data_IF_527058840198
#
_entry.id   IF_527058840198
#
_cell.length_a   1.000
_cell.length_b   1.000
_cell.length_c   1.000
_cell.angle_alpha   90.00
_cell.angle_beta   90.00
_cell.angle_gamma   90.00
#
_symmetry.space_group_name_H-M   'P 1'
#
loop_
_entity.id
_entity.type
_entity.pdbx_description
1 polymer ?
#
# COMPACT_ATOMS: atom_id res chain seq x y z
N UNK A 1 16.37 -10.00 7.28
CA UNK A 1 15.94 -9.38 6.55
C UNK A 1 15.02 -10.04 5.72
N UNK A 2 13.95 -9.34 5.47
CA UNK A 2 12.84 -9.34 5.25
C UNK A 2 12.93 -9.89 3.20
N UNK A 3 12.85 -10.91 3.50
CA UNK A 3 13.07 -11.50 1.47
C UNK A 3 12.21 -10.84 1.03
N UNK A 4 12.62 -9.70 -0.52
CA UNK A 4 12.21 -8.70 -0.74
C UNK A 4 12.12 -9.33 -2.32
N UNK A 5 10.36 -9.66 -2.15
CA UNK A 5 9.78 -10.35 -3.85
C UNK A 5 10.55 -9.50 -4.69
N UNK A 6 10.34 -8.25 -5.28
CA UNK A 6 11.32 -8.01 -6.54
C UNK A 6 12.11 -7.02 -6.01
N UNK A 7 12.68 -6.73 -6.43
CA UNK A 7 14.05 -5.38 -6.83
C UNK A 7 13.23 -4.19 -7.63
N UNK A 8 12.10 -4.06 -7.79
CA UNK A 8 11.08 -2.89 -8.66
C UNK A 8 9.95 -2.72 -7.91
N UNK A 9 9.87 -1.56 -7.72
CA UNK A 9 7.93 -1.40 -7.58
C UNK A 9 7.67 -0.68 -8.54
N UNK A 10 6.15 -0.79 -9.02
CA UNK A 10 5.54 0.15 -9.51
C UNK A 10 4.88 1.73 -8.99
N UNK A 11 5.96 2.56 -9.71
CA UNK A 11 5.80 4.16 -8.96
C UNK A 11 3.91 4.58 -9.10
N UNK A 12 4.04 5.51 -8.76
CA UNK A 12 3.53 6.70 -9.14
C UNK A 12 3.43 6.97 -10.68
N UNK A 13 2.68 6.78 -11.45
CA UNK A 13 2.08 7.14 -13.23
C UNK A 13 1.68 8.47 -13.11
N UNK A 14 1.22 8.94 -12.52
CA UNK A 14 0.50 10.49 -12.46
C UNK A 14 -0.95 10.23 -11.64
N UNK A 15 -1.38 11.28 -11.38
CA UNK A 15 -2.18 10.95 -10.68
C UNK A 15 -3.93 9.99 -10.61
N UNK A 16 -4.33 10.54 -12.10
CA UNK A 16 -5.53 9.39 -12.02
C UNK A 16 -4.98 8.35 -12.63
N UNK A 17 -3.89 7.72 -12.96
CA UNK A 17 -3.53 6.25 -13.43
C UNK A 17 -3.20 5.26 -12.20
N UNK A 18 -2.62 5.59 -10.84
CA UNK A 18 -1.62 4.95 -9.91
C UNK A 18 -3.21 4.63 -8.64
N UNK A 19 -4.50 5.01 -9.35
CA UNK A 19 -5.42 4.78 -7.99
C UNK A 19 -5.90 3.30 -7.68
N UNK A 20 -6.16 2.24 -8.89
CA UNK A 20 -6.35 0.82 -8.62
C UNK A 20 -4.99 -0.04 -9.03
N UNK A 21 -3.60 0.16 -9.09
CA UNK A 21 -2.63 -0.69 -10.21
C UNK A 21 -2.39 -1.54 -9.06
N UNK A 22 -2.66 -1.28 -7.64
CA UNK A 22 -1.85 -2.70 -6.61
C UNK A 22 -3.50 -3.89 -7.31
N UNK A 23 -4.60 -3.24 -7.56
CA UNK A 23 -5.46 -4.51 -7.60
C UNK A 23 -4.82 -5.36 -8.87
N UNK A 24 -4.65 -4.74 -9.54
CA UNK A 24 -3.78 -5.71 -11.13
C UNK A 24 -2.44 -6.38 -10.74
N UNK A 25 -2.21 -6.31 -9.93
CA UNK A 25 -0.60 -6.23 -9.73
C UNK A 25 0.27 -6.80 -8.45
N UNK A 26 -0.67 -6.61 -7.58
CA UNK A 26 0.60 -7.04 -6.17
C UNK A 26 -0.28 -8.43 -6.00
N UNK A 27 -1.30 -9.28 -6.32
CA UNK A 27 -1.47 -10.59 -5.90
C UNK A 27 -0.16 -11.16 -7.08
N UNK A 28 0.77 -10.52 -7.72
CA UNK A 28 1.96 -11.22 -8.60
C UNK A 28 3.19 -10.67 -7.39
N UNK A 29 3.01 -10.51 -6.32
CA UNK A 29 3.84 -10.11 -5.73
C UNK A 29 4.63 -8.64 -5.81
N UNK A 30 4.05 -8.00 -6.67
CA UNK A 30 4.59 -6.64 -7.07
C UNK A 30 4.44 -5.05 -6.22
N UNK A 31 5.27 -5.03 -5.70
CA UNK A 31 4.84 -3.41 -4.44
C UNK A 31 4.29 -2.44 -5.86
N UNK A 32 3.48 -1.85 -5.38
CA UNK A 32 2.75 -1.14 -6.12
C UNK A 32 1.89 0.47 -5.53
N UNK A 33 1.64 1.45 -6.23
CA UNK A 33 1.41 2.71 -4.69
C UNK A 33 -0.18 3.55 -5.34
N UNK A 34 -0.62 2.85 -4.87
CA UNK A 34 -2.09 4.14 -4.36
C UNK A 34 -1.76 5.74 -4.70
N UNK A 35 -2.38 6.57 -5.52
CA UNK A 35 -2.05 8.32 -5.26
C UNK A 35 -3.54 8.49 -4.65
N UNK A 36 -3.70 9.20 -3.46
CA UNK A 36 -4.79 9.74 -3.14
C UNK A 36 -4.49 11.33 -3.07
N UNK A 37 -5.96 11.39 -3.74
CA UNK A 37 -6.61 12.65 -4.48
C UNK A 37 -7.67 13.61 -4.44
N UNK A 38 -8.58 12.32 -4.55
CA UNK A 38 -9.78 12.51 -4.72
C UNK A 38 -10.77 11.06 -3.74
N UNK A 39 -11.26 11.31 -2.86
CA UNK A 39 -12.27 10.79 -2.23
C UNK A 39 -13.31 10.53 -2.66
N UNK A 40 -14.01 11.45 -3.67
CA UNK A 40 -14.91 11.01 -4.26
C UNK A 40 -14.73 10.20 -5.71
N UNK A 41 -14.14 9.72 -6.15
CA UNK A 41 -13.68 8.98 -6.89
C UNK A 41 -13.50 7.82 -6.44
N UNK A 42 -12.55 7.67 -5.55
CA UNK A 42 -12.46 6.62 -4.04
C UNK A 42 -13.69 6.04 -3.74
N UNK A 43 -14.87 6.25 -3.67
CA UNK A 43 -16.30 6.35 -2.79
C UNK A 43 -16.93 5.58 -4.46
N UNK A 44 -16.60 6.11 -6.05
CA UNK A 44 -17.38 5.77 -7.09
C UNK A 44 -16.22 4.34 -7.52
N UNK A 45 -15.27 4.10 -7.27
CA UNK A 45 -14.43 2.82 -7.29
C UNK A 45 -14.87 1.73 -6.10
N UNK A 46 -14.95 1.89 -4.92
CA UNK A 46 -15.60 1.31 -3.56
C UNK A 46 -16.88 0.61 -4.90
N UNK A 47 -17.66 1.44 -5.42
CA UNK A 47 -19.53 1.04 -5.95
C UNK A 47 -18.69 -0.09 -6.87
N UNK A 48 -17.85 0.42 -7.80
CA UNK A 48 -17.77 -0.18 -8.88
C UNK A 48 -16.83 -1.86 -8.68
N UNK A 49 -15.96 -1.55 -7.80
CA UNK A 49 -14.99 -2.52 -7.50
C UNK A 49 -15.80 -3.91 -6.73
N UNK A 50 -16.71 -3.17 -5.96
CA UNK A 50 -17.56 -4.41 -4.91
C UNK A 50 -18.82 -4.94 -5.80
N UNK A 51 -19.25 -4.19 -6.89
CA UNK A 51 -19.90 -4.95 -7.70
C UNK A 51 -18.84 -6.01 -8.24
N UNK A 52 -18.11 -5.66 -8.94
CA UNK A 52 -17.46 -6.85 -9.63
C UNK A 52 -16.76 -8.17 -8.85
N UNK A 53 -16.39 -7.73 -7.66
CA UNK A 53 -15.69 -8.72 -6.46
C UNK A 53 -16.45 -9.45 -5.71
N UNK A 54 -18.11 -8.92 -5.74
CA UNK A 54 -19.08 -9.40 -5.06
C UNK A 54 -19.25 -9.20 -3.82
N UNK A 55 -18.41 -7.78 -3.56
CA UNK A 55 -17.87 -7.35 -1.46
C UNK A 55 -19.21 -6.56 -1.56
N UNK A 56 -19.33 -7.01 -0.24
CA UNK A 56 -20.26 -5.38 0.76
C UNK A 56 -19.97 -4.00 0.26
N UNK A 57 -20.96 -3.17 -0.31
CA UNK A 57 -21.04 -1.57 -0.44
C UNK A 57 -22.07 -1.11 0.49
N UNK A 58 -21.58 -0.31 1.05
CA UNK A 58 -22.60 0.70 2.31
C UNK A 58 -21.74 2.07 1.74
N UNK A 59 -22.52 3.43 0.96
CA UNK A 59 -22.12 4.52 0.79
C UNK A 59 -22.05 4.89 1.61
N UNK A 60 -20.41 5.67 1.51
CA UNK A 60 -19.81 6.88 2.55
C UNK A 60 -20.19 8.17 1.86
N UNK A 61 -21.06 9.03 2.58
CA UNK A 61 -22.04 10.24 2.37
C UNK A 61 -20.43 11.69 2.16
N UNK A 62 -20.64 12.18 1.27
CA UNK A 62 -20.21 13.98 1.32
C UNK A 62 -20.34 14.75 2.75
N UNK A 63 -21.68 14.37 3.04
CA UNK A 63 -21.94 15.13 4.04
C UNK A 63 -21.70 14.23 5.54
N UNK A 64 -21.14 13.28 5.28
CA UNK A 64 -20.59 12.54 6.83
C UNK A 64 -19.74 13.07 7.47
N UNK A 65 -19.52 12.90 8.64
CA UNK A 65 -17.82 13.63 9.67
C UNK A 65 -17.16 13.11 9.33
N UNK A 66 -16.29 13.43 8.89
CA UNK A 66 -14.58 12.78 8.36
C UNK A 66 -15.52 11.83 7.73
N UNK A 67 -16.29 11.79 6.68
CA UNK A 67 -16.14 11.11 5.29
C UNK A 67 -15.06 10.87 4.64
N UNK A 68 -14.19 11.78 4.17
CA UNK A 68 -13.14 11.63 3.74
C UNK A 68 -12.53 10.72 3.89
N UNK A 69 -11.68 10.69 5.15
CA UNK A 69 -10.78 10.15 5.61
C UNK A 69 -11.43 8.56 5.61
N UNK A 70 -12.72 8.29 6.08
CA UNK A 70 -13.53 7.03 6.18
C UNK A 70 -13.48 7.20 4.95
N UNK A 71 -14.18 7.26 3.71
CA UNK A 71 -13.88 6.91 2.07
C UNK A 71 -12.18 6.53 1.98
N UNK A 72 -12.07 7.05 2.21
CA UNK A 72 -10.09 6.61 2.02
C UNK A 72 -9.65 5.39 2.62
N UNK A 73 -9.95 5.25 3.98
CA UNK A 73 -9.95 3.85 5.10
C UNK A 73 -10.67 2.79 3.89
N UNK A 74 -11.70 2.73 3.65
CA UNK A 74 -12.61 1.75 3.22
C UNK A 74 -12.78 1.51 1.97
N UNK A 75 -11.87 2.15 0.73
CA UNK A 75 -11.01 1.90 -0.22
C UNK A 75 -9.95 0.76 -0.16
N UNK A 76 -9.03 1.56 0.73
CA UNK A 76 -7.98 1.07 1.08
C UNK A 76 -7.80 -0.60 1.31
N UNK A 77 -9.38 -0.55 2.51
CA UNK A 77 -9.13 -1.68 2.93
C UNK A 77 -9.78 -2.84 1.85
N UNK A 78 -10.64 -2.40 0.91
CA UNK A 78 -11.03 -3.20 -0.28
C UNK A 78 -10.32 -3.31 -1.19
N UNK A 79 -8.99 -2.68 -1.29
CA UNK A 79 -8.02 -2.78 -2.37
C UNK A 79 -7.33 -4.13 -1.62
N UNK A 80 -6.90 -3.84 -0.35
CA UNK A 80 -6.43 -5.22 0.08
C UNK A 80 -7.29 -6.78 0.78
N UNK A 81 -8.22 -6.21 0.43
CA UNK A 81 -9.34 -7.40 0.42
C UNK A 81 -9.08 -8.52 -0.92
N UNK A 82 -9.12 -7.19 -1.84
CA UNK A 82 -9.63 -7.85 -3.30
C UNK A 82 -8.32 -8.69 -3.61
N UNK A 83 -7.14 -7.62 -3.16
CA UNK A 83 -5.68 -8.48 -3.62
C UNK A 83 -5.45 -10.40 -2.58
N UNK A 84 -6.12 -9.67 -1.46
CA UNK A 84 -6.03 -11.35 -0.95
C UNK A 84 -6.77 -11.94 -1.67
N UNK A 85 -8.02 -11.76 -2.03
CA UNK A 85 -9.13 -13.28 -2.42
C UNK A 85 -8.28 -13.46 -3.84
N UNK A 86 -7.59 -12.73 -4.55
CA UNK A 86 -6.63 -13.23 -5.83
C UNK A 86 -5.99 -13.65 -5.18
N UNK A 87 -4.97 -13.85 -4.36
CA UNK A 87 -3.55 -13.68 -3.63
C UNK A 87 -4.40 -15.79 -3.78
N UNK A 88 -5.24 -15.95 -2.94
CA UNK A 88 -5.58 -17.37 -2.51
C UNK A 88 -5.81 -18.40 -3.48
N UNK A 89 -6.99 -17.10 -4.47
CA UNK A 89 -6.75 -17.92 -6.22
C UNK A 89 -5.54 -18.49 -6.92
N UNK A 90 -4.81 -17.33 -6.71
CA UNK A 90 -3.21 -18.49 -7.85
C UNK A 90 -2.50 -18.88 -6.35
N UNK A 91 -3.11 -19.05 -5.15
CA UNK A 91 -2.17 -20.46 -4.48
C UNK A 91 -2.88 -21.39 -4.91
N UNK A 92 -4.03 -21.37 -5.33
CA UNK A 92 -4.23 -22.77 -5.49
C UNK A 92 -4.24 -23.69 -7.37
N UNK A 93 -3.47 -23.04 -7.73
CA UNK A 93 -3.70 -22.75 -9.22
C UNK A 93 -2.03 -24.03 -9.28
N UNK A 94 -2.72 -24.86 -10.56
CA UNK A 94 -1.23 -25.75 -10.37
C UNK A 94 -0.20 -25.26 -10.86
N UNK A 95 1.18 -25.63 -10.37
CA UNK A 95 2.52 -25.38 -10.69
C UNK A 95 3.09 -25.42 -12.06
N UNK A 96 2.50 -26.79 -12.64
CA UNK A 96 2.99 -27.50 -14.26
C UNK A 96 2.24 -27.10 -15.28
N UNK A 97 1.15 -25.96 -15.11
CA UNK A 97 1.11 -25.19 -16.02
C UNK A 97 1.00 -23.76 -16.31
N UNK A 98 0.80 -23.48 -17.53
CA UNK A 98 1.05 -21.98 -17.31
C UNK A 98 0.02 -21.01 -16.81
N UNK A 99 0.16 -20.40 -16.11
CA UNK A 99 -0.77 -19.66 -15.19
C UNK A 99 -0.50 -18.20 -14.31
N UNK A 100 -1.15 -18.15 -13.63
CA UNK A 100 -0.73 -16.45 -12.63
C UNK A 100 0.28 -17.40 -11.75
N UNK A 101 -0.06 -18.08 -11.20
CA UNK A 101 1.17 -18.83 -10.07
C UNK A 101 2.30 -19.39 -10.40
N UNK A 102 2.68 -19.73 -11.56
CA UNK A 102 3.73 -20.05 -12.67
C UNK A 102 4.57 -18.31 -12.56
N UNK A 103 3.72 -17.32 -13.10
CA UNK A 103 4.30 -16.01 -13.74
C UNK A 103 4.45 -15.39 -12.36
N UNK A 104 3.69 -15.47 -11.34
CA UNK A 104 4.33 -15.11 -9.77
C UNK A 104 5.67 -15.67 -9.43
N UNK A 105 6.06 -17.10 -9.90
CA UNK A 105 7.44 -17.03 -9.42
C UNK A 105 8.42 -16.80 -10.62
N UNK A 106 8.10 -16.55 -11.65
CA UNK A 106 9.10 -16.25 -13.19
C UNK A 106 9.60 -14.78 -12.80
N UNK A 107 7.98 -13.86 -12.04
CA UNK A 107 8.72 -12.40 -12.22
C UNK A 107 9.52 -12.25 -10.81
N UNK A 108 9.96 -12.99 -10.03
CA UNK A 108 10.87 -13.03 -9.10
C UNK A 108 12.29 -12.84 -9.62
N UNK A 109 12.77 -11.90 -8.48
CA UNK A 109 14.43 -11.74 -9.33
C UNK A 109 15.11 -13.06 -9.11
N UNK A 110 16.38 -12.78 -9.80
CA UNK A 110 17.10 -14.59 -9.62
C UNK A 110 17.78 -14.62 -8.41
N UNK A 111 17.87 -13.77 -7.50
CA UNK A 111 18.81 -13.73 -6.19
C UNK A 111 17.48 -13.95 -5.41
N UNK A 112 16.56 -14.35 -5.78
CA UNK A 112 15.20 -14.88 -4.58
C UNK A 112 15.28 -16.02 -4.89
N UNK A 113 15.48 -17.10 -3.21
CA UNK A 113 15.37 -17.91 -2.59
C UNK A 113 14.32 -18.79 -3.05
N UNK A 114 13.08 -17.79 -3.19
CA UNK A 114 11.91 -18.62 -3.64
C UNK A 114 11.84 -18.96 -4.67
N UNK A 115 12.33 -18.00 -5.57
CA UNK A 115 12.55 -18.79 -7.00
C UNK A 115 13.68 -19.63 -7.70
N UNK A 116 14.23 -19.78 -6.24
CA UNK A 116 15.52 -21.63 -6.48
C UNK A 116 14.69 -22.08 -6.29
N UNK A 117 13.85 -22.52 -5.02
CA UNK A 117 12.93 -23.24 -4.63
C UNK A 117 12.29 -23.37 -6.02
N UNK A 118 11.47 -22.85 -6.94
CA UNK A 118 10.86 -22.53 -7.88
C UNK A 118 11.37 -23.94 -8.50
N UNK A 119 12.56 -23.48 -8.97
CA UNK A 119 13.31 -23.68 -10.13
C UNK A 119 13.81 -25.62 -9.74
N UNK A 120 13.81 -25.74 -8.48
CA UNK A 120 14.21 -27.24 -8.01
C UNK A 120 12.79 -27.71 -7.83
N UNK A 121 11.69 -27.35 -7.55
CA UNK A 121 10.26 -28.20 -7.52
C UNK A 121 10.15 -28.26 -9.30
N UNK A 122 10.52 -27.34 -10.41
CA UNK A 122 10.24 -27.51 -11.37
C UNK A 122 11.16 -28.74 -11.99
N UNK A 123 12.35 -29.56 -11.76
CA UNK A 123 13.16 -30.45 -11.82
C UNK A 123 12.61 -31.79 -10.78
N UNK A 124 12.29 -31.77 -10.23
CA UNK A 124 12.06 -32.58 -8.81
C UNK A 124 10.92 -34.01 -9.48
N UNK A 125 11.34 -34.84 -9.63
CA UNK A 125 10.19 -35.83 -10.11
C UNK A 125 9.05 -36.23 -9.22
N UNK A 126 7.78 -36.53 -10.17
CA UNK A 126 6.49 -36.78 -9.75
C UNK A 126 6.48 -37.65 -8.11
N UNK A 127 5.97 -37.59 -6.74
CA UNK A 127 5.76 -37.98 -6.16
C UNK A 127 5.84 -37.15 -4.68
N UNK A 128 5.87 -37.82 -3.78
CA UNK A 128 5.75 -37.13 -2.02
C UNK A 128 6.43 -35.87 -1.84
N UNK A 129 7.84 -35.94 -2.07
CA UNK A 129 8.62 -34.58 -2.53
C UNK A 129 8.76 -33.76 -3.01
N UNK A 130 7.71 -33.81 -4.08
CA UNK A 130 7.27 -32.45 -5.14
C UNK A 130 5.94 -31.96 -4.55
N UNK A 131 5.30 -33.05 -4.02
CA UNK A 131 3.77 -32.73 -3.51
C UNK A 131 4.04 -31.39 -2.45
N UNK A 132 5.21 -31.76 -1.36
CA UNK A 132 5.75 -30.85 -0.41
C UNK A 132 6.26 -30.00 -0.55
N UNK A 133 6.75 -29.72 -1.94
CA UNK A 133 7.32 -28.41 -2.27
C UNK A 133 6.71 -27.41 -2.49
N UNK A 134 5.52 -28.06 -3.49
CA UNK A 134 4.70 -27.49 -3.93
C UNK A 134 3.94 -26.84 -2.65
N UNK A 135 3.18 -27.63 -1.99
CA UNK A 135 2.17 -26.79 -0.93
C UNK A 135 3.48 -25.86 0.07
N UNK A 136 4.72 -26.12 -0.06
CA UNK A 136 5.30 -25.30 0.57
C UNK A 136 5.42 -24.07 0.34
N UNK A 137 6.27 -24.03 -1.25
CA UNK A 137 6.24 -23.03 -2.09
C UNK A 137 4.51 -22.04 -2.00
N UNK A 138 3.74 -22.86 -2.26
CA UNK A 138 1.91 -22.06 -2.06
C UNK A 138 1.82 -21.11 -0.64
N UNK A 139 2.69 -21.68 0.31
CA UNK A 139 2.57 -21.37 1.78
C UNK A 139 3.13 -20.32 1.75
N UNK A 140 4.77 -20.08 1.26
CA UNK A 140 4.97 -18.65 1.18
C UNK A 140 4.91 -17.61 0.21
N UNK A 141 4.10 -17.78 -1.16
CA UNK A 141 3.72 -16.57 -1.35
C UNK A 141 2.69 -15.81 -0.77
N UNK A 142 3.55 -14.72 -1.35
CA UNK A 142 2.69 -13.35 -0.34
C UNK A 142 3.13 -12.10 -1.27
N UNK A 143 1.61 -11.13 -1.29
CA UNK A 143 1.26 -10.02 -1.98
C UNK A 143 2.37 -9.40 -1.97
N UNK A 144 2.60 -8.56 -2.87
CA UNK A 144 3.42 -7.25 -2.95
C UNK A 144 3.24 -6.32 -2.14
N UNK A 145 3.71 -5.18 -1.82
CA UNK A 145 3.35 -4.29 -0.28
C UNK A 145 2.24 -2.96 -1.49
N UNK A 146 0.82 -2.43 -0.72
CA UNK A 146 0.11 -1.53 -1.56
C UNK A 146 0.48 -0.15 -0.79
N UNK A 147 1.83 0.37 -1.30
CA UNK A 147 1.68 1.83 -0.68
C UNK A 147 0.71 3.03 -1.10
N UNK A 148 0.82 4.01 -0.26
CA UNK A 148 0.03 5.15 -0.52
C UNK A 148 0.57 6.19 -0.52
N UNK A 149 0.70 7.18 -1.73
CA UNK A 149 1.20 8.39 -1.94
C UNK A 149 -0.04 9.47 -1.50
N UNK A 150 0.50 10.61 -1.34
CA UNK A 150 -0.25 11.45 -0.25
C UNK A 150 0.33 12.76 -0.91
N UNK A 151 -0.24 14.09 -1.52
CA UNK A 151 0.15 15.22 -2.27
C UNK A 151 0.42 16.10 -1.10
N UNK A 152 1.26 16.30 -0.39
CA UNK A 152 1.85 17.39 0.56
C UNK A 152 1.44 19.06 0.31
N UNK A 153 1.94 19.01 -0.82
CA UNK A 153 1.90 20.62 -1.37
C UNK A 153 0.53 21.30 -1.49
N UNK A 154 -0.78 20.26 -1.89
CA UNK A 154 -1.63 20.81 -2.15
C UNK A 154 -2.43 20.22 -0.99
N UNK A 155 -2.72 21.33 0.08
CA UNK A 155 -3.27 21.13 1.58
C UNK A 155 -4.63 21.98 1.80
N UNK A 156 -5.54 21.54 1.10
CA UNK A 156 -7.01 22.34 1.09
C UNK A 156 -7.78 22.01 2.54
N UNK A 157 -8.33 23.04 3.31
CA UNK A 157 -9.07 22.92 4.32
C UNK A 157 -10.34 22.43 3.65
N UNK A 158 -11.13 21.38 4.05
CA UNK A 158 -12.34 20.92 3.80
C UNK A 158 -13.43 22.12 4.44
N UNK A 159 -14.69 21.80 3.99
CA UNK A 159 -15.47 23.14 4.04
C UNK A 159 -17.10 22.38 4.99
N UNK A 160 -17.69 23.11 5.42
CA UNK A 160 -18.89 22.98 6.08
C UNK A 160 -20.24 23.03 4.83
N UNK A 161 -21.05 22.76 5.05
CA UNK A 161 -22.78 23.06 4.67
C UNK A 161 -22.71 24.58 4.08
N UNK A 162 -22.12 25.07 4.78
CA UNK A 162 -22.46 26.68 4.62
C UNK A 162 -21.10 27.35 4.18
N UNK A 163 -20.22 26.81 3.80
CA UNK A 163 -19.20 27.35 3.05
C UNK A 163 -18.17 27.55 3.83
N UNK A 164 -17.80 27.23 5.45
CA UNK A 164 -16.77 27.59 6.56
C UNK A 164 -15.90 26.83 6.28
N UNK A 165 -14.53 26.88 6.82
CA UNK A 165 -13.76 26.24 6.82
C UNK A 165 -13.45 25.10 8.06
N UNK A 166 -13.66 23.78 8.16
CA UNK A 166 -13.57 23.07 9.14
C UNK A 166 -12.24 23.44 9.71
N UNK A 167 -12.53 22.80 10.87
CA UNK A 167 -10.49 22.58 11.60
C UNK A 167 -9.18 22.02 10.35
N UNK A 168 -8.21 22.50 10.72
CA UNK A 168 -7.07 22.25 10.54
C UNK A 168 -7.20 20.11 10.09
N UNK A 169 -7.76 19.52 10.99
CA UNK A 169 -7.60 18.55 10.83
C UNK A 169 -8.58 17.43 10.01
N UNK A 170 -9.14 18.43 9.38
CA UNK A 170 -10.13 18.35 8.04
C UNK A 170 -9.61 18.35 6.99
N UNK A 171 -8.08 19.19 7.02
CA UNK A 171 -7.51 19.37 5.34
C UNK A 171 -7.13 17.83 4.68
N UNK A 172 -6.89 18.18 3.22
CA UNK A 172 -7.04 16.93 2.33
C UNK A 172 -6.02 16.29 2.22
N UNK A 173 -4.50 16.50 3.16
CA UNK A 173 -3.33 15.55 3.12
C UNK A 173 -3.37 15.12 4.55
N UNK A 174 -4.09 15.64 5.88
CA UNK A 174 -4.52 15.37 7.08
C UNK A 174 -5.76 14.24 7.04
N UNK A 175 -6.57 14.23 6.09
CA UNK A 175 -7.81 13.02 5.88
C UNK A 175 -6.90 12.16 5.32
N UNK A 176 -6.23 12.37 4.72
CA UNK A 176 -5.40 11.08 3.12
C UNK A 176 -4.41 10.64 4.43
N UNK A 177 -4.05 11.14 5.00
CA UNK A 177 -3.01 10.26 6.10
C UNK A 177 -3.17 9.67 7.41
N UNK A 178 -5.17 9.97 8.03
CA UNK A 178 -6.13 9.64 8.86
C UNK A 178 -6.61 8.29 8.14
N UNK A 179 -6.87 8.80 7.17
CA UNK A 179 -7.75 7.00 6.28
C UNK A 179 -6.87 6.10 5.98
N UNK A 180 -5.61 6.07 5.64
CA UNK A 180 -4.10 5.52 5.55
C UNK A 180 -4.00 4.63 6.89
N UNK A 181 -3.66 5.52 8.01
CA UNK A 181 -3.63 5.28 9.53
C UNK A 181 -4.56 4.35 10.26
N UNK A 182 -5.72 4.98 9.55
CA UNK A 182 -6.81 3.89 10.23
C UNK A 182 -7.19 2.48 9.55
N UNK A 183 -6.41 2.71 8.15
CA UNK A 183 -6.70 1.48 6.92
C UNK A 183 -6.04 0.28 7.68
N UNK A 184 -6.38 -1.29 7.73
CA UNK A 184 -5.79 -2.79 7.56
C UNK A 184 -4.50 -2.34 6.89
N UNK A 185 -3.63 -1.86 6.08
CA UNK A 185 -2.56 -1.91 5.07
C UNK A 185 -1.53 -1.86 6.09
N UNK A 186 -0.30 -2.96 6.02
CA UNK A 186 0.88 -3.01 6.23
C UNK A 186 1.84 -2.76 5.53
N UNK A 187 2.27 -1.22 5.28
CA UNK A 187 2.91 -0.61 4.02
C UNK A 187 3.37 0.40 4.00
N UNK A 188 4.01 1.34 3.25
CA UNK A 188 4.79 2.86 3.57
C UNK A 188 3.71 3.60 2.74
N UNK A 189 3.47 5.15 3.63
CA UNK A 189 3.17 5.88 2.96
C UNK A 189 4.36 6.62 2.60
N UNK A 190 3.93 7.09 1.06
CA UNK A 190 4.68 8.76 0.41
C UNK A 190 4.23 9.75 0.35
N UNK A 191 5.33 10.28 1.24
CA UNK A 191 4.99 11.49 1.17
C UNK A 191 5.75 12.38 -0.34
N UNK A 192 4.83 12.74 -1.28
CA UNK A 192 5.56 13.75 -2.36
C UNK A 192 6.45 14.90 -2.22
N UNK A 193 6.93 15.35 -2.79
CA UNK A 193 8.03 16.15 -2.58
C UNK A 193 7.72 17.44 -2.12
N UNK A 194 7.77 17.76 -1.02
CA UNK A 194 7.72 19.08 -0.34
C UNK A 194 7.54 19.10 1.19
N UNK A 195 8.05 20.29 1.98
CA UNK A 195 7.69 19.92 3.41
C UNK A 195 6.60 20.53 3.82
N UNK A 196 5.69 19.63 4.77
CA UNK A 196 4.54 19.63 5.03
C UNK A 196 4.46 19.56 7.08
N UNK A 197 5.25 20.76 7.30
CA UNK A 197 5.28 20.27 9.08
C UNK A 197 4.25 19.94 10.38
N UNK A 198 2.72 20.19 9.87
CA UNK A 198 1.40 20.38 10.21
C UNK A 198 1.60 18.81 9.66
N UNK A 199 1.15 18.61 9.08
CA UNK A 199 0.95 17.12 9.11
C UNK A 199 2.18 16.02 9.41
N UNK A 200 3.53 16.61 9.55
CA UNK A 200 4.48 15.90 10.18
C UNK A 200 4.05 15.67 11.66
N UNK A 201 3.63 16.98 12.19
CA UNK A 201 2.72 16.79 13.55
C UNK A 201 2.08 15.89 13.85
N UNK A 202 0.81 16.14 12.65
CA UNK A 202 -0.23 15.31 12.93
C UNK A 202 -0.02 13.61 12.79
N UNK A 203 0.97 13.24 11.75
CA UNK A 203 1.22 11.72 11.89
C UNK A 203 1.76 10.96 13.17
N UNK A 204 2.10 12.09 14.42
CA UNK A 204 2.62 11.67 15.40
C UNK A 204 1.50 11.06 16.50
N UNK A 205 0.56 11.18 16.21
CA UNK A 205 -1.14 10.87 16.66
C UNK A 205 -0.95 9.38 16.79
N UNK A 206 -0.43 8.82 15.62
CA UNK A 206 -0.46 7.66 15.39
C UNK A 206 0.45 6.46 15.43
N UNK A 207 0.43 5.82 16.63
CA UNK A 207 1.28 4.69 16.82
C UNK A 207 2.07 3.84 16.00
N UNK A 208 1.18 3.19 14.80
CA UNK A 208 1.55 2.34 14.12
C UNK A 208 2.86 2.87 13.03
N UNK A 209 3.22 4.45 12.97
CA UNK A 209 4.14 5.03 13.04
C UNK A 209 5.57 4.56 13.71
N UNK A 210 5.32 3.88 14.58
CA UNK A 210 6.48 4.03 15.29
C UNK A 210 6.92 2.61 15.67
N UNK A 211 7.88 2.29 16.21
CA UNK A 211 8.15 0.82 16.48
C UNK A 211 7.07 0.14 17.68
N UNK A 212 6.76 -0.98 17.50
CA UNK A 212 6.17 -1.87 17.94
C UNK A 212 7.44 -2.47 19.49
N UNK A 213 6.93 -2.98 20.40
CA UNK A 213 7.53 -3.68 21.46
C UNK A 213 8.30 -5.12 20.48
N UNK A 214 7.95 -4.96 19.40
CA UNK A 214 8.94 -6.29 18.93
C UNK A 214 9.81 -5.44 17.47
N UNK A 215 10.26 -4.11 17.72
CA UNK A 215 11.06 -3.43 17.27
C UNK A 215 10.33 -3.04 15.89
N UNK A 216 9.40 -3.59 15.10
CA UNK A 216 8.49 -3.20 13.49
C UNK A 216 7.52 -2.32 13.47
N UNK A 217 7.51 -1.27 12.64
CA UNK A 217 7.08 -0.19 11.97
C UNK A 217 5.70 -0.93 11.27
N UNK A 218 4.70 -0.86 11.15
CA UNK A 218 3.33 -1.49 10.45
C UNK A 218 3.73 0.36 9.41
N UNK A 219 3.21 1.21 9.87
CA UNK A 219 3.25 2.12 8.65
C UNK A 219 4.41 2.65 8.83
N UNK A 220 4.94 2.75 7.58
CA UNK A 220 6.40 2.95 7.04
C UNK A 220 6.40 4.33 6.55
N UNK A 221 7.36 4.86 6.46
CA UNK A 221 7.75 6.60 6.31
C UNK A 221 8.43 6.33 4.63
N UNK A 222 7.97 6.60 3.43
CA UNK A 222 8.77 7.14 2.64
C UNK A 222 9.13 8.48 1.85
N UNK A 223 10.02 9.33 1.71
CA UNK A 223 9.70 11.26 1.27
C UNK A 223 10.21 10.84 0.08
N UNK A 224 9.75 11.48 -0.68
CA UNK A 224 9.94 12.10 -1.80
C UNK A 224 10.94 13.47 -1.55
N UNK A 225 12.39 13.58 -2.26
CA UNK A 225 12.90 14.73 -1.94
C UNK A 225 13.31 15.02 -3.10
N UNK A 226 14.20 16.16 -3.33
CA UNK A 226 14.74 16.70 -4.43
C UNK A 226 16.18 16.39 -4.43
N UNK A 227 16.32 16.54 -3.65
CA UNK A 227 17.96 16.43 -3.40
C UNK A 227 18.52 16.15 -1.52
N UNK A 228 19.87 15.80 -1.75
CA UNK A 228 20.20 15.69 -0.13
C UNK A 228 20.33 16.51 0.77
N UNK A 229 19.84 17.69 0.56
CA UNK A 229 19.73 18.89 1.39
C UNK A 229 18.60 18.87 2.23
N UNK A 230 17.38 18.53 1.16
CA UNK A 230 16.31 18.14 1.71
C UNK A 230 15.77 17.62 1.88
N UNK A 231 16.93 16.25 1.87
CA UNK A 231 16.42 14.74 2.28
C UNK A 231 16.86 15.26 4.27
N UNK A 232 17.96 15.73 4.45
CA UNK A 232 18.64 15.51 5.49
C UNK A 232 17.58 16.86 6.92
N UNK A 233 17.41 17.40 5.62
CA UNK A 233 16.39 18.57 6.63
C UNK A 233 14.94 18.28 7.06
N UNK A 234 14.54 17.32 6.17
CA UNK A 234 13.17 16.69 6.28
C UNK A 234 13.59 15.60 7.40
N UNK A 235 14.37 14.93 7.24
CA UNK A 235 14.83 13.79 8.14
C UNK A 235 15.18 14.21 9.33
N UNK A 236 15.83 14.88 9.40
CA UNK A 236 16.17 15.61 11.40
C UNK A 236 15.03 16.39 11.81
N UNK A 237 13.74 16.98 11.07
CA UNK A 237 12.58 17.29 11.44
C UNK A 237 11.96 16.04 12.09
N UNK A 238 11.91 14.69 11.16
CA UNK A 238 10.97 13.45 11.60
C UNK A 238 11.78 12.80 12.78
N UNK A 239 12.95 12.79 12.63
CA UNK A 239 13.85 12.44 13.84
C UNK A 239 13.50 12.92 15.01
N UNK A 240 13.59 14.17 15.19
CA UNK A 240 12.99 14.95 16.41
C UNK A 240 11.52 14.81 16.88
N UNK A 241 10.94 14.24 16.20
CA UNK A 241 9.24 14.00 16.50
C UNK A 241 9.17 12.04 17.17
N UNK A 242 10.63 11.50 16.75
CA UNK A 242 10.93 10.19 16.95
C UNK A 242 10.15 9.51 16.05
N UNK A 243 9.78 9.93 14.53
CA UNK A 243 9.28 9.07 13.32
C UNK A 243 10.60 8.91 12.84
N UNK A 244 10.54 7.48 12.28
CA UNK A 244 11.45 6.64 11.21
C UNK A 244 10.93 6.51 10.37
N UNK A 245 12.34 7.05 9.14
CA UNK A 245 12.10 7.52 7.79
C UNK A 245 12.68 6.08 7.11
N UNK A 246 11.63 4.65 6.82
CA UNK A 246 12.16 3.73 5.89
C UNK A 246 12.81 4.55 4.56
N UNK A 247 13.05 5.15 4.21
CA UNK A 247 13.29 5.47 2.65
C UNK A 247 13.44 7.08 2.11
N UNK A 248 14.42 7.00 1.39
CA UNK A 248 14.04 8.79 0.57
C UNK A 248 13.99 8.42 -0.81
N UNK A 249 13.55 8.85 -1.78
CA UNK A 249 13.56 8.73 -3.28
C UNK A 249 13.59 9.86 -3.44
N UNK A 250 14.30 10.29 -4.38
CA UNK A 250 14.84 11.43 -5.25
C UNK A 250 14.38 11.29 -6.62
#
# INVERSE_FOLDING_TARGET
>A
MSDTLHNFHIPVMGTGHSIDTPIRLAHLGITSVISIIDDILLERLRKYYAAQYNLHYERISAREEDGRAKRITAYLNMVQEIVNMKMDRIRALPFFEINEKTRYFELLPDTSTLKSAYKELLQTKPGKLRETLSDDLSKRMRPGSIDVNIMVKVDRLDMDKHGRPLGEEFSDAKAALRGFAKSKLDSAMIFSAGINQSLYGYMTKYKDFYRNHEGQIKKKIILKVSDFRSAMIQGRYMAKKGLEISEFRI
#
